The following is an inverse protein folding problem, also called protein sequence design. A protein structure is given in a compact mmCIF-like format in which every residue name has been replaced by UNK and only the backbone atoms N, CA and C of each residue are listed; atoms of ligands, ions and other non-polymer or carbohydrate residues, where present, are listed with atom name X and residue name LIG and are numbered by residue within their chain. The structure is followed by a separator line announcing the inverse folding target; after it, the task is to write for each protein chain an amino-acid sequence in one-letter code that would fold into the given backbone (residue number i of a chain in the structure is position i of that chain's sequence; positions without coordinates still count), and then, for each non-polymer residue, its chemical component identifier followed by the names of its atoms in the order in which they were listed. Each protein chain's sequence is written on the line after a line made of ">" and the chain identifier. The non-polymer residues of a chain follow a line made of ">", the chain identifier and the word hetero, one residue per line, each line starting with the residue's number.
data_IF_500854216727
#
_entry.id   IF_500854216727
#
_cell.length_a   1.000
_cell.length_b   1.000
_cell.length_c   1.000
_cell.angle_alpha   90.00
_cell.angle_beta   90.00
_cell.angle_gamma   90.00
#
_symmetry.space_group_name_H-M   'P 1'
#
loop_
_entity.id
_entity.type
_entity.pdbx_description
1 polymer ?
#
# COMPACT_ATOMS: atom_id res chain seq x y z
N UNK A 1 -13.89 -29.35 -2.03
CA UNK A 1 -14.66 -28.26 -1.44
C UNK A 1 -13.38 -27.26 -1.25
N UNK A 2 -14.16 -25.54 -1.81
CA UNK A 2 -13.55 -25.11 -1.05
C UNK A 2 -13.48 -24.78 0.86
N UNK A 3 -12.21 -24.46 1.75
CA UNK A 3 -12.79 -24.76 3.11
C UNK A 3 -13.40 -23.27 2.92
N UNK A 4 -14.79 -23.19 3.80
CA UNK A 4 -15.43 -22.25 4.12
C UNK A 4 -14.51 -21.15 4.81
N UNK A 5 -14.25 -20.25 4.75
CA UNK A 5 -13.37 -19.33 6.04
C UNK A 5 -14.41 -18.57 6.90
N UNK A 6 -14.73 -19.17 7.86
CA UNK A 6 -15.50 -18.85 9.12
C UNK A 6 -14.94 -17.05 9.29
N UNK A 7 -15.60 -16.24 8.82
CA UNK A 7 -15.18 -14.48 9.05
C UNK A 7 -15.62 -14.59 10.53
N UNK A 8 -15.37 -14.06 11.43
CA UNK A 8 -15.56 -13.69 12.51
C UNK A 8 -16.65 -12.27 12.11
N UNK A 9 -17.82 -12.33 13.53
CA UNK A 9 -18.48 -11.58 13.31
C UNK A 9 -18.19 -10.20 12.91
N UNK A 10 -18.11 -9.37 12.31
CA UNK A 10 -18.38 -8.10 12.57
C UNK A 10 -19.38 -7.62 13.99
N UNK A 11 -19.02 -6.55 14.94
CA UNK A 11 -19.88 -6.07 16.04
C UNK A 11 -20.46 -4.98 15.74
N UNK A 12 -21.07 -4.51 14.26
CA UNK A 12 -20.86 -3.59 13.38
C UNK A 12 -21.68 -3.72 12.17
N UNK A 13 -22.91 -3.13 12.00
CA UNK A 13 -23.55 -3.48 10.42
C UNK A 13 -22.37 -2.65 9.48
N UNK A 14 -22.35 -3.30 8.63
CA UNK A 14 -21.46 -2.91 7.11
C UNK A 14 -22.60 -1.82 6.37
N UNK A 15 -21.75 -1.14 5.87
CA UNK A 15 -22.37 -0.75 4.03
C UNK A 15 -21.92 -1.31 3.38
N UNK A 16 -22.57 -1.62 2.05
CA UNK A 16 -21.92 -1.70 0.99
C UNK A 16 -21.22 -3.14 1.00
N UNK A 17 -20.01 -3.30 0.03
CA UNK A 17 -18.92 -4.47 -0.12
C UNK A 17 -17.74 -3.98 0.42
N UNK A 18 -17.32 -5.11 0.76
CA UNK A 18 -16.32 -4.77 1.58
C UNK A 18 -14.88 -4.77 0.89
N UNK A 19 -14.04 -4.35 1.14
CA UNK A 19 -12.50 -4.09 0.28
C UNK A 19 -11.35 -5.52 0.82
N UNK A 20 -11.29 -6.21 0.02
CA UNK A 20 -9.96 -6.71 0.72
C UNK A 20 -8.51 -6.31 -0.40
N UNK A 21 -7.65 -6.25 0.74
CA UNK A 21 -6.03 -5.49 0.03
C UNK A 21 -5.42 -5.40 1.30
N UNK A 22 -4.02 -6.26 1.12
CA UNK A 22 -2.90 -6.45 1.49
C UNK A 22 -3.20 -7.50 3.16
N UNK A 23 -4.06 -8.40 2.77
CA UNK A 23 -4.69 -8.59 3.80
C UNK A 23 -5.67 -8.60 5.03
N UNK A 24 -5.93 -7.18 4.79
CA UNK A 24 -7.19 -6.63 5.89
C UNK A 24 -8.52 -6.35 4.71
N UNK A 25 -9.13 -5.97 5.38
CA UNK A 25 -10.33 -5.85 4.52
C UNK A 25 -11.05 -4.62 5.07
N UNK A 26 -10.86 -3.93 3.98
CA UNK A 26 -11.65 -2.32 4.54
C UNK A 26 -13.38 -2.54 4.62
N UNK A 27 -14.16 -1.80 5.42
CA UNK A 27 -15.49 -2.00 5.41
C UNK A 27 -16.08 -0.62 6.32
N UNK A 28 -17.02 0.06 5.62
CA UNK A 28 -17.83 1.31 6.20
C UNK A 28 -18.54 0.50 7.68
N UNK A 29 -18.33 1.10 8.75
CA UNK A 29 -19.26 1.01 9.85
C UNK A 29 -20.62 2.03 9.47
N UNK A 30 -22.11 1.36 9.22
CA UNK A 30 -23.13 2.07 9.05
C UNK A 30 -23.23 3.02 10.18
N UNK A 31 -23.51 3.08 11.47
CA UNK A 31 -23.40 3.70 12.86
C UNK A 31 -23.00 4.65 12.47
N UNK A 32 -21.63 4.38 12.95
CA UNK A 32 -20.56 5.40 12.97
C UNK A 32 -20.24 6.04 11.83
N UNK A 33 -20.16 5.77 10.28
CA UNK A 33 -20.09 6.35 8.84
C UNK A 33 -18.46 6.72 9.12
N UNK A 34 -17.74 5.40 9.10
CA UNK A 34 -16.36 5.43 9.75
C UNK A 34 -15.71 4.63 8.99
N UNK A 35 -14.83 4.00 8.29
CA UNK A 35 -13.89 3.50 7.43
C UNK A 35 -13.18 2.80 8.63
N UNK A 36 -13.68 1.23 8.73
CA UNK A 36 -12.88 0.43 9.43
C UNK A 36 -12.27 -0.38 8.71
N UNK A 37 -10.70 -0.18 8.91
CA UNK A 37 -10.35 -1.54 8.84
C UNK A 37 -9.53 -2.71 9.36
N UNK A 38 -9.68 -4.09 9.11
CA UNK A 38 -10.07 -5.35 9.70
C UNK A 38 -8.79 -6.18 9.21
N UNK A 39 -7.76 -6.26 10.10
CA UNK A 39 -6.66 -7.27 9.95
C UNK A 39 -7.46 -8.90 9.80
N UNK A 40 -7.38 -9.73 8.68
CA UNK A 40 -7.87 -10.93 8.53
C UNK A 40 -6.69 -11.43 9.39
N UNK A 41 -5.65 -11.92 9.70
CA UNK A 41 -5.20 -12.90 10.52
C UNK A 41 -5.14 -12.91 12.11
N UNK A 42 -5.20 -11.51 12.21
CA UNK A 42 -5.44 -10.78 13.69
C UNK A 42 -6.41 -10.83 14.45
N UNK A 43 -7.55 -10.53 13.52
CA UNK A 43 -9.02 -9.96 13.23
C UNK A 43 -8.96 -8.24 14.46
N UNK A 44 -7.92 -7.69 14.57
CA UNK A 44 -7.39 -6.50 14.39
C UNK A 44 -8.33 -5.75 13.78
N UNK A 45 -9.15 -4.82 14.07
CA UNK A 45 -10.01 -3.64 14.00
C UNK A 45 -9.33 -1.99 14.35
N UNK A 46 -9.30 -1.77 13.31
CA UNK A 46 -8.85 0.10 13.65
C UNK A 46 -9.50 0.87 12.70
N UNK A 47 -9.69 1.98 13.19
CA UNK A 47 -10.19 3.15 12.40
C UNK A 47 -9.60 3.74 11.38
N UNK A 48 -9.68 4.41 9.92
CA UNK A 48 -9.25 5.21 9.37
C UNK A 48 -9.84 6.17 9.65
N UNK A 49 -8.63 7.70 10.33
CA UNK A 49 -9.26 8.88 10.48
C UNK A 49 -9.53 9.68 9.87
N UNK A 50 -10.16 9.12 8.46
CA UNK A 50 -11.21 9.94 7.36
C UNK A 50 -12.20 11.07 7.64
N UNK A 51 -12.45 12.38 7.41
CA UNK A 51 -12.99 12.83 7.23
C UNK A 51 -14.64 12.66 6.37
N UNK A 52 -15.00 11.63 6.27
CA UNK A 52 -15.79 10.77 5.37
C UNK A 52 -17.20 11.93 4.93
N UNK A 53 -18.24 11.55 4.03
CA UNK A 53 -18.95 12.06 3.87
C UNK A 53 -20.21 11.28 4.64
N UNK A 54 -21.37 11.98 5.16
CA UNK A 54 -22.27 11.25 6.35
C UNK A 54 -23.22 10.17 5.21
N UNK A 55 -23.60 10.88 4.00
CA UNK A 55 -24.12 10.44 3.53
C UNK A 55 -23.54 9.48 2.27
N UNK A 56 -22.58 9.91 2.03
CA UNK A 56 -22.22 9.43 0.81
C UNK A 56 -20.92 8.49 1.08
N UNK A 57 -21.13 7.23 1.78
CA UNK A 57 -20.10 6.90 2.36
C UNK A 57 -19.72 5.87 1.56
N UNK A 58 -19.35 5.98 0.32
CA UNK A 58 -18.45 5.41 -0.79
C UNK A 58 -17.36 5.16 -0.32
N UNK A 59 -16.34 4.03 -0.78
CA UNK A 59 -14.52 4.40 -1.42
C UNK A 59 -14.42 3.48 -1.90
N UNK A 60 -13.48 3.49 -2.79
CA UNK A 60 -12.32 2.79 -3.77
C UNK A 60 -11.15 2.21 -3.28
N UNK A 61 -10.70 0.98 -3.97
CA UNK A 61 -9.00 1.24 -3.03
C UNK A 61 -8.61 0.73 -4.60
N UNK A 62 -7.61 1.50 -5.12
CA UNK A 62 -6.47 1.11 -6.00
C UNK A 62 -5.21 1.09 -6.04
N UNK A 63 -4.79 0.06 -6.09
CA UNK A 63 -3.40 -0.35 -5.80
C UNK A 63 -3.37 0.23 -3.94
N UNK A 64 -2.49 1.30 -3.73
CA UNK A 64 -2.35 2.02 -2.07
C UNK A 64 -2.82 3.27 -2.06
N UNK A 65 -4.09 3.33 -2.87
CA UNK A 65 -4.72 4.29 -2.89
C UNK A 65 -5.91 3.85 -2.31
N UNK A 66 -6.58 4.93 -1.32
CA UNK A 66 -8.13 4.69 -1.25
C UNK A 66 -8.70 5.64 -1.50
N UNK A 67 -9.50 6.20 -2.36
CA UNK A 67 -10.39 6.89 -3.28
C UNK A 67 -11.97 6.79 -2.42
N UNK A 68 -12.34 8.34 -1.49
CA UNK A 68 -13.23 8.24 -0.57
C UNK A 68 -14.49 9.80 -0.92
N UNK A 69 -15.28 9.86 -0.85
CA UNK A 69 -15.85 10.94 -0.87
C UNK A 69 -15.58 11.38 0.90
N UNK A 70 -15.30 12.95 0.93
CA UNK A 70 -14.94 13.60 2.08
C UNK A 70 -16.23 14.53 2.22
N UNK A 71 -16.24 15.08 3.71
CA UNK A 71 -16.82 15.69 4.15
C UNK A 71 -17.94 17.61 3.37
N UNK A 72 -16.84 17.37 2.88
CA UNK A 72 -17.19 18.30 1.62
C UNK A 72 -17.73 18.13 0.33
N UNK A 73 -18.16 16.80 0.36
CA UNK A 73 -18.11 15.85 -0.96
C UNK A 73 -17.17 16.08 -1.91
N UNK A 74 -15.73 16.55 -1.81
CA UNK A 74 -15.30 16.16 -2.80
C UNK A 74 -14.48 14.74 -2.84
N UNK A 75 -14.50 14.51 -3.80
CA UNK A 75 -13.21 13.04 -4.29
C UNK A 75 -11.84 13.74 -3.23
N UNK A 76 -11.48 12.45 -2.28
CA UNK A 76 -10.42 12.85 -1.95
C UNK A 76 -9.60 11.14 -2.32
N UNK A 77 -8.20 11.68 -2.11
CA UNK A 77 -7.40 9.95 -2.19
C UNK A 77 -6.21 9.84 -0.75
N UNK A 78 -6.40 8.66 -0.14
CA UNK A 78 -5.42 8.62 0.53
C UNK A 78 -4.89 7.49 0.62
N UNK A 79 -3.33 7.34 0.82
CA UNK A 79 -2.63 6.50 0.36
C UNK A 79 -2.01 5.64 2.23
N UNK A 80 -2.62 4.36 1.44
CA UNK A 80 -2.46 3.01 2.68
C UNK A 80 -1.02 3.16 3.36
N UNK A 81 -0.37 3.33 2.84
CA UNK A 81 1.36 3.11 3.24
C UNK A 81 1.84 4.57 4.06
N UNK A 82 1.61 5.93 3.25
CA UNK A 82 1.77 6.94 3.50
C UNK A 82 1.02 7.14 4.94
N UNK A 83 0.06 6.88 4.61
CA UNK A 83 -0.97 7.65 5.83
C UNK A 83 -1.51 9.01 5.36
N UNK A 84 -1.33 9.72 4.07
CA UNK A 84 -1.31 10.60 3.66
C UNK A 84 -2.58 11.11 2.73
N UNK A 85 -3.23 12.37 3.08
CA UNK A 85 -4.60 12.60 2.28
C UNK A 85 -4.30 13.60 1.29
N UNK A 86 -5.10 13.33 0.16
CA UNK A 86 -4.77 14.45 -0.78
C UNK A 86 -6.06 14.74 -1.56
N UNK A 87 -6.91 15.72 -1.60
CA UNK A 87 -8.22 16.43 -2.27
C UNK A 87 -7.80 16.54 -3.68
N UNK A 88 -8.85 15.94 -4.58
CA UNK A 88 -8.88 15.78 -5.62
C UNK A 88 -10.24 16.45 -6.29
N UNK A 89 -9.37 17.61 -7.86
CA UNK A 89 -10.88 18.49 -8.42
C UNK A 89 -11.82 17.95 -8.65
N UNK A 90 -12.73 16.91 -8.28
CA UNK A 90 -13.93 16.58 -8.63
C UNK A 90 -14.44 16.76 -7.56
N UNK A 91 -16.01 17.85 -7.58
CA UNK A 91 -16.74 18.36 -5.96
C UNK A 91 -18.06 17.45 -6.73
N UNK A 92 -18.95 17.93 -5.29
CA UNK A 92 -20.48 17.35 -5.22
C UNK A 92 -20.59 16.01 -5.62
N UNK A 93 -19.40 15.03 -5.23
CA UNK A 93 -18.91 13.71 -5.45
C UNK A 93 -20.17 12.90 -4.87
N UNK A 94 -21.21 12.31 -5.24
CA UNK A 94 -21.65 11.40 -4.10
C UNK A 94 -21.84 9.72 -4.39
N UNK A 95 -20.51 9.33 -5.04
CA UNK A 95 -20.36 8.21 -5.21
C UNK A 95 -18.69 8.19 -5.88
N UNK A 96 -18.10 6.65 -5.60
CA UNK A 96 -17.05 6.36 -6.18
C UNK A 96 -16.73 4.98 -6.01
N UNK A 97 -16.94 4.66 -7.22
CA UNK A 97 -16.36 2.79 -7.55
C UNK A 97 -14.88 2.84 -8.33
N UNK A 98 -14.63 1.43 -8.48
CA UNK A 98 -13.60 1.05 -9.04
C UNK A 98 -13.41 -0.30 -9.94
N UNK A 99 -13.27 0.07 -11.09
CA UNK A 99 -12.97 -1.52 -12.21
C UNK A 99 -11.91 -1.60 -12.43
N UNK A 100 -10.79 -2.23 -12.21
CA UNK A 100 -9.39 -2.87 -12.46
C UNK A 100 -8.62 -0.97 -12.00
N UNK A 101 -7.98 -0.31 -13.28
CA UNK A 101 -7.26 1.21 -12.36
C UNK A 101 -8.11 2.05 -13.21
N UNK A 102 -9.41 1.75 -13.54
CA UNK A 102 -10.53 2.47 -13.89
C UNK A 102 -11.56 3.25 -12.15
N UNK A 103 -11.29 4.55 -12.56
CA UNK A 103 -12.10 4.87 -11.50
C UNK A 103 -13.70 5.29 -11.80
N UNK A 104 -14.65 5.53 -11.47
CA UNK A 104 -16.09 5.52 -11.79
C UNK A 104 -16.60 6.35 -10.54
N UNK A 105 -16.79 7.88 -10.73
CA UNK A 105 -17.23 8.87 -9.77
C UNK A 105 -18.77 9.14 -10.27
N UNK A 106 -19.19 9.64 -10.05
CA UNK A 106 -20.52 10.24 -9.63
C UNK A 106 -20.68 11.24 -9.06
N UNK A 107 -21.26 12.50 -9.73
CA UNK A 107 -20.91 13.89 -9.35
C UNK A 107 -22.71 14.13 -9.17
N UNK A 108 -23.16 15.31 -8.65
CA UNK A 108 -24.39 15.93 -8.60
C UNK A 108 -24.56 17.76 -8.88
N UNK A 109 -23.88 18.27 -9.57
CA UNK A 109 -23.77 19.63 -9.93
C UNK A 109 -25.72 20.46 -10.18
N UNK A 110 -26.21 20.03 -10.10
CA UNK A 110 -28.06 19.97 -10.41
C UNK A 110 -28.26 19.59 -11.67
N UNK A 111 -27.02 18.47 -12.14
CA UNK A 111 -27.30 17.40 -13.09
C UNK A 111 -26.50 16.04 -12.85
N UNK A 112 -26.83 15.07 -12.70
CA UNK A 112 -26.61 13.50 -12.64
C UNK A 112 -25.29 13.84 -13.38
N UNK A 113 -23.94 13.18 -13.14
CA UNK A 113 -23.15 12.90 -14.26
C UNK A 113 -22.40 11.78 -13.87
N UNK A 114 -22.04 10.88 -14.74
CA UNK A 114 -20.83 9.85 -14.23
C UNK A 114 -19.45 10.27 -15.46
N UNK A 115 -18.72 9.93 -14.26
CA UNK A 115 -17.12 9.90 -15.28
C UNK A 115 -16.52 8.72 -15.33
N UNK A 116 -16.06 8.57 -16.17
CA UNK A 116 -14.91 7.14 -16.33
C UNK A 116 -13.45 7.97 -16.24
N UNK A 117 -12.59 7.35 -15.34
CA UNK A 117 -11.07 7.73 -15.07
C UNK A 117 -10.33 7.09 -15.23
N UNK A 118 -9.35 7.34 -15.93
CA UNK A 118 -8.33 6.01 -15.95
C UNK A 118 -6.73 6.77 -14.88
N UNK A 119 -6.74 5.30 -13.90
CA UNK A 119 -5.36 6.14 -13.36
C UNK A 119 -3.94 5.20 -14.14
N UNK A 120 -3.10 6.02 -14.49
CA UNK A 120 -1.93 5.94 -14.97
C UNK A 120 -0.59 6.71 -14.52
N UNK A 121 0.34 5.65 -13.99
CA UNK A 121 1.35 6.56 -13.25
C UNK A 121 1.05 7.73 -12.13
N UNK A 122 -0.15 7.11 -11.40
CA UNK A 122 -0.56 8.55 -10.43
C UNK A 122 -1.39 9.51 -11.08
N UNK A 123 -1.49 10.20 -12.49
CA UNK A 123 -2.38 10.70 -12.53
C UNK A 123 -3.42 10.30 -13.04
N UNK A 124 -4.33 10.83 -13.15
CA UNK A 124 -6.09 10.94 -13.18
C UNK A 124 -6.42 11.22 -14.67
N UNK A 125 -6.60 10.47 -15.70
CA UNK A 125 -7.24 10.75 -16.88
C UNK A 125 -8.36 10.26 -17.41
N UNK A 126 -9.33 11.76 -17.62
CA UNK A 126 -10.65 11.54 -17.80
C UNK A 126 -10.71 10.85 -19.13
N UNK A 127 -11.76 9.57 -19.13
CA UNK A 127 -12.05 9.00 -20.73
C UNK A 127 -13.09 9.33 -21.08
N UNK A 128 -14.24 9.55 -20.17
CA UNK A 128 -15.58 9.32 -20.49
C UNK A 128 -16.50 10.15 -19.53
N UNK A 129 -17.40 11.16 -19.86
CA UNK A 129 -18.08 11.67 -19.25
C UNK A 129 -20.28 11.23 -19.61
N UNK A 130 -20.90 10.94 -18.83
CA UNK A 130 -22.00 10.38 -19.16
C UNK A 130 -23.09 11.58 -18.21
N UNK A 131 -23.55 12.13 -19.05
CA UNK A 131 -25.15 13.19 -18.19
C UNK A 131 -26.04 12.04 -17.55
N UNK A 132 -25.67 11.04 -16.68
CA UNK A 132 -26.61 10.17 -16.22
C UNK A 132 -25.55 9.90 -14.70
N UNK A 133 -26.73 8.99 -14.19
CA UNK A 133 -26.41 8.33 -12.99
C UNK A 133 -25.75 6.79 -13.26
N UNK A 134 -25.17 6.36 -13.20
CA UNK A 134 -24.52 5.18 -13.67
C UNK A 134 -24.09 4.31 -12.51
N UNK A 135 -23.84 2.93 -11.79
CA UNK A 135 -23.21 2.71 -11.15
C UNK A 135 -22.62 1.24 -11.50
N UNK A 136 -21.31 1.27 -10.91
CA UNK A 136 -21.05 -0.26 -11.28
C UNK A 136 -20.99 -1.06 -10.73
N UNK A 137 -21.95 -2.67 -11.77
CA UNK A 137 -21.99 -4.25 -11.30
C UNK A 137 -20.46 -4.41 -11.07
N UNK A 138 -20.53 -5.57 -10.03
CA UNK A 138 -18.99 -5.97 -9.69
C UNK A 138 -18.85 -7.27 -10.65
N UNK A 139 -19.38 -7.47 -12.23
CA UNK A 139 -19.01 -7.81 -13.53
C UNK A 139 -18.16 -6.94 -14.21
N UNK A 140 -17.99 -5.93 -13.99
CA UNK A 140 -17.16 -4.72 -14.71
C UNK A 140 -18.39 -4.00 -15.81
N UNK A 141 -19.20 -4.06 -15.58
CA UNK A 141 -20.08 -3.38 -16.44
C UNK A 141 -21.22 -2.39 -15.81
N UNK A 142 -21.25 -1.16 -16.21
CA UNK A 142 -22.14 0.19 -15.34
C UNK A 142 -23.39 -0.16 -16.03
N UNK A 143 -24.68 0.09 -14.72
CA UNK A 143 -26.11 -0.17 -15.49
C UNK A 143 -26.28 1.31 -14.74
N UNK A 144 -27.44 1.98 -15.52
CA UNK A 144 -28.20 3.23 -15.17
C UNK A 144 -29.43 3.03 -13.93
N UNK A 145 -29.24 3.87 -12.84
CA UNK A 145 -30.22 3.42 -11.99
C UNK A 145 -31.89 3.26 -12.34
N UNK A 146 -32.52 2.34 -12.30
CA UNK A 146 -34.12 2.70 -12.55
C UNK A 146 -34.37 1.85 -13.91
N UNK A 147 -33.10 1.39 -14.79
CA UNK A 147 -33.43 0.82 -16.16
C UNK A 147 -32.51 0.11 -15.56
N UNK A 148 -33.03 -1.48 -16.35
CA UNK A 148 -32.74 -2.99 -16.04
C UNK A 148 -32.18 -3.54 -17.25
N UNK A 149 -32.16 -2.75 -18.55
CA UNK A 149 -31.70 -3.92 -19.88
C UNK A 149 -30.76 -2.78 -20.83
N UNK A 150 -30.43 -2.00 -20.28
CA UNK A 150 -29.03 -0.84 -20.61
C UNK A 150 -28.07 -1.18 -19.92
N UNK A 151 -26.73 -1.04 -20.87
CA UNK A 151 -25.80 -1.32 -19.52
C UNK A 151 -24.59 -0.97 -20.79
N UNK A 152 -23.23 -0.45 -19.65
CA UNK A 152 -21.98 -0.21 -20.77
C UNK A 152 -20.93 -0.96 -20.41
N UNK A 153 -20.58 -1.74 -21.18
CA UNK A 153 -19.57 -2.87 -21.09
C UNK A 153 -17.60 -1.90 -20.50
N UNK A 154 -17.45 -1.96 -19.79
CA UNK A 154 -16.10 -0.99 -19.10
C UNK A 154 -14.97 -2.04 -19.72
N UNK A 155 -14.62 -3.51 -20.35
CA UNK A 155 -13.62 -3.92 -21.39
C UNK A 155 -13.61 -2.96 -22.79
N UNK A 156 -14.72 -2.55 -23.47
CA UNK A 156 -14.78 -1.88 -24.28
C UNK A 156 -14.46 -0.87 -25.41
N UNK A 157 -13.88 -0.99 -26.03
CA UNK A 157 -13.43 0.48 -26.24
C UNK A 157 -14.73 1.51 -26.99
N UNK A 158 -14.70 2.72 -26.58
CA UNK A 158 -15.61 3.72 -26.93
C UNK A 158 -17.07 3.35 -25.69
N UNK A 159 -17.05 2.73 -24.88
CA UNK A 159 -18.33 2.75 -23.72
C UNK A 159 -19.19 3.11 -24.53
N UNK A 160 -19.59 2.16 -25.23
CA UNK A 160 -20.97 2.16 -26.13
C UNK A 160 -22.30 1.39 -25.16
N UNK A 161 -23.34 2.00 -25.37
CA UNK A 161 -24.63 1.44 -24.54
C UNK A 161 -24.69 0.52 -25.62
N UNK A 162 -24.84 -1.08 -24.45
CA UNK A 162 -25.79 -2.20 -24.93
C UNK A 162 -26.68 -2.40 -24.62
N UNK A 163 -27.88 -3.34 -25.06
CA UNK A 163 -29.35 -3.74 -24.12
C UNK A 163 -29.47 -4.95 -24.10
N UNK A 164 -30.30 -5.53 -23.03
CA UNK A 164 -30.54 -6.57 -23.02
C UNK A 164 -30.32 -7.32 -21.57
N UNK A 165 -29.42 -6.35 -21.16
CA UNK A 165 -28.90 -6.95 -19.41
C UNK A 165 -30.06 -7.76 -18.62
N UNK A 166 -30.93 -7.39 -19.02
CA UNK A 166 -32.14 -8.30 -18.12
C UNK A 166 -32.37 -9.85 -18.41
N UNK A 167 -32.20 -9.99 -19.54
CA UNK A 167 -31.94 -11.08 -20.29
C UNK A 167 -30.68 -12.16 -19.69
N UNK A 168 -29.82 -11.57 -19.10
CA UNK A 168 -28.32 -11.76 -19.02
C UNK A 168 -28.61 -12.33 -17.45
N UNK A 169 -29.65 -11.64 -16.54
CA UNK A 169 -30.08 -11.54 -15.18
C UNK A 169 -30.76 -13.39 -14.58
N UNK A 170 -29.90 -13.76 -13.64
CA UNK A 170 -30.80 -14.51 -12.69
C UNK A 170 -31.42 -14.75 -12.23
N UNK A 171 -32.28 -15.79 -11.69
CA UNK A 171 -33.44 -15.25 -10.43
C UNK A 171 -32.39 -15.07 -9.09
N UNK A 172 -31.36 -16.17 -8.65
CA UNK A 172 -31.07 -15.77 -8.00
C UNK A 172 -29.27 -15.37 -7.54
N UNK A 173 -29.29 -14.50 -6.57
CA UNK A 173 -27.23 -13.96 -6.56
C UNK A 173 -26.65 -15.57 -6.00
N UNK A 174 -25.43 -15.34 -6.95
CA UNK A 174 -24.77 -16.26 -6.53
C UNK A 174 -23.00 -15.15 -6.81
N UNK A 175 -22.26 -16.34 -5.74
CA UNK A 175 -20.48 -15.68 -5.87
C UNK A 175 -20.00 -16.17 -6.86
N UNK A 176 -19.11 -15.27 -7.24
CA UNK A 176 -18.01 -15.67 -8.47
C UNK A 176 -16.61 -14.86 -8.20
N UNK A 177 -15.68 -15.15 -8.95
CA UNK A 177 -14.42 -14.88 -8.43
C UNK A 177 -14.30 -13.16 -8.70
N UNK A 178 -15.37 -12.81 -9.39
CA UNK A 178 -15.45 -11.01 -9.23
C UNK A 178 -16.24 -10.81 -8.35
N UNK A 179 -17.25 -11.43 -7.33
CA UNK A 179 -18.11 -10.85 -5.85
C UNK A 179 -19.49 -11.71 -6.66
N UNK A 180 -20.17 -11.46 -5.44
CA UNK A 180 -21.73 -11.81 -6.23
C UNK A 180 -22.17 -10.92 -7.33
N UNK A 181 -22.86 -11.42 -8.22
CA UNK A 181 -23.65 -10.67 -9.18
C UNK A 181 -25.27 -12.17 -9.26
N UNK A 182 -26.29 -11.23 -9.48
CA UNK A 182 -27.33 -11.45 -10.80
C UNK A 182 -26.99 -11.98 -12.08
N UNK A 183 -25.57 -12.19 -12.69
CA UNK A 183 -25.73 -11.86 -14.49
C UNK A 183 -24.26 -12.99 -14.67
N UNK A 184 -25.02 -14.35 -14.80
CA UNK A 184 -23.48 -15.37 -14.77
C UNK A 184 -22.96 -15.60 -16.10
N UNK A 185 -23.67 -15.16 -17.34
CA UNK A 185 -23.06 -14.99 -18.53
C UNK A 185 -21.91 -13.85 -19.24
N UNK A 186 -22.29 -12.99 -17.67
CA UNK A 186 -20.82 -11.99 -18.21
C UNK A 186 -19.75 -11.96 -17.22
N UNK A 187 -19.63 -13.29 -16.86
CA UNK A 187 -18.43 -13.23 -15.96
C UNK A 187 -17.46 -14.57 -16.85
N UNK A 188 -16.78 -13.87 -17.90
CA UNK A 188 -15.74 -14.44 -18.69
C UNK A 188 -14.65 -14.69 -17.92
N UNK A 189 -13.81 -15.54 -18.85
CA UNK A 189 -12.44 -15.66 -18.76
C UNK A 189 -11.70 -14.45 -18.54
N UNK A 190 -11.58 -13.49 -19.76
CA UNK A 190 -11.52 -12.64 -19.71
C UNK A 190 -11.61 -11.00 -19.11
N UNK A 191 -12.72 -11.08 -17.92
CA UNK A 191 -13.17 -10.38 -17.06
C UNK A 191 -12.33 -10.95 -15.73
N UNK A 192 -12.56 -12.08 -15.61
CA UNK A 192 -11.49 -12.72 -14.35
C UNK A 192 -9.94 -12.23 -14.69
N UNK A 193 -9.49 -12.84 -16.08
CA UNK A 193 -7.85 -12.21 -15.83
C UNK A 193 -8.12 -10.54 -15.54
N UNK A 194 -9.07 -10.04 -15.95
CA UNK A 194 -9.07 -8.68 -15.98
C UNK A 194 -8.92 -8.02 -14.72
N UNK A 195 -9.84 -8.90 -13.96
CA UNK A 195 -9.39 -8.43 -12.14
C UNK A 195 -8.41 -9.01 -11.36
N UNK A 196 -7.93 -10.13 -12.23
CA UNK A 196 -7.05 -10.85 -11.36
C UNK A 196 -5.86 -10.69 -12.10
N UNK A 197 -5.18 -9.75 -12.82
CA UNK A 197 -4.28 -8.91 -13.72
C UNK A 197 -3.48 -8.16 -11.87
N UNK A 198 -4.37 -7.40 -11.36
CA UNK A 198 -4.36 -6.38 -10.48
C UNK A 198 -3.90 -7.58 -9.17
N UNK A 199 -4.32 -8.68 -9.24
CA UNK A 199 -4.29 -9.47 -8.02
C UNK A 199 -3.26 -10.36 -7.97
N UNK A 200 -2.84 -10.67 -8.95
CA UNK A 200 -1.79 -12.04 -9.19
C UNK A 200 -0.31 -11.22 -9.01
N UNK A 201 -0.26 -10.29 -9.70
CA UNK A 201 1.05 -8.83 -9.65
C UNK A 201 1.37 -8.54 -7.71
N UNK A 202 0.11 -8.80 -6.92
CA UNK A 202 -0.18 -8.27 -5.41
C UNK A 202 -0.20 -9.63 -4.95
N UNK A 203 -0.37 -10.74 -4.94
CA UNK A 203 -0.50 -12.34 -4.77
C UNK A 203 1.24 -12.53 -4.77
N UNK A 204 1.96 -12.65 -6.18
CA UNK A 204 3.42 -12.47 -5.64
C UNK A 204 3.79 -11.68 -4.94
N UNK A 205 3.56 -10.67 -4.79
CA UNK A 205 4.43 -9.78 -3.86
C UNK A 205 4.34 -10.08 -2.39
N UNK A 206 3.30 -10.16 -1.77
CA UNK A 206 2.31 -11.05 -0.40
C UNK A 206 3.37 -12.36 -0.42
N UNK A 207 3.13 -13.53 -1.26
CA UNK A 207 4.18 -14.88 -1.02
C UNK A 207 5.65 -14.41 -1.25
N UNK A 208 5.94 -13.63 -1.80
CA UNK A 208 7.35 -13.12 -1.71
C UNK A 208 7.56 -12.54 -0.10
N UNK A 209 6.71 -11.67 0.45
CA UNK A 209 7.32 -10.97 1.27
C UNK A 209 7.19 -12.55 2.76
N UNK A 210 5.92 -13.04 2.52
CA UNK A 210 5.48 -14.11 3.40
C UNK A 210 6.94 -15.46 3.94
N UNK A 211 7.48 -15.13 2.04
CA UNK A 211 8.49 -16.18 1.98
C UNK A 211 9.89 -15.40 2.38
N UNK A 212 9.81 -14.43 2.65
CA UNK A 212 11.20 -13.45 2.81
C UNK A 212 11.19 -13.73 4.62
N UNK A 213 9.83 -13.05 5.56
CA UNK A 213 9.59 -13.21 6.76
C UNK A 213 9.79 -15.36 7.18
N UNK A 214 9.47 -15.79 6.55
CA UNK A 214 9.88 -17.28 6.98
C UNK A 214 11.29 -17.48 6.69
N UNK A 215 11.93 -17.17 5.58
CA UNK A 215 13.52 -17.27 5.73
C UNK A 215 14.32 -16.60 6.62
N UNK A 216 13.66 -15.48 6.95
CA UNK A 216 14.08 -14.68 8.20
C UNK A 216 14.36 -15.55 9.58
N UNK A 217 12.68 -16.00 9.98
CA UNK A 217 12.37 -16.36 11.29
C UNK A 217 13.50 -18.22 11.10
N UNK A 218 13.14 -18.92 10.06
CA UNK A 218 14.29 -19.96 9.94
C UNK A 218 15.48 -19.88 9.61
N UNK A 219 16.06 -18.61 9.85
CA UNK A 219 17.50 -18.29 9.59
C UNK A 219 17.88 -18.79 7.88
N UNK A 220 17.56 -18.98 7.34
CA UNK A 220 17.29 -19.67 5.82
C UNK A 220 18.49 -18.57 4.63
N UNK A 221 19.84 -18.71 5.72
CA UNK A 221 20.55 -17.80 4.24
C UNK A 221 20.58 -18.05 3.13
N UNK A 222 20.60 -19.18 2.87
CA UNK A 222 20.72 -19.52 1.49
C UNK A 222 18.89 -18.45 0.45
N UNK A 223 17.90 -18.40 0.73
CA UNK A 223 16.80 -18.35 0.26
C UNK A 223 16.33 -16.67 0.71
N UNK A 224 17.26 -15.93 1.92
CA UNK A 224 17.50 -14.73 2.24
C UNK A 224 18.36 -14.27 0.80
N UNK A 225 19.66 -14.90 0.44
CA UNK A 225 20.53 -14.25 -0.21
C UNK A 225 20.10 -14.20 -1.58
N UNK A 226 18.82 -14.69 -1.69
CA UNK A 226 18.29 -15.18 -3.57
C UNK A 226 17.71 -13.34 -3.52
N UNK A 227 16.86 -13.22 -2.38
CA UNK A 227 16.05 -11.99 -2.92
C UNK A 227 16.92 -10.61 -3.33
N UNK A 228 16.09 -9.80 -4.17
CA UNK A 228 16.21 -8.50 -4.52
C UNK A 228 16.99 -7.64 -3.84
N UNK A 229 17.88 -6.84 -3.93
CA UNK A 229 18.72 -6.02 -3.14
C UNK A 229 17.50 -4.58 -2.71
N UNK A 230 16.55 -4.38 -3.60
CA UNK A 230 15.21 -3.37 -3.25
C UNK A 230 14.66 -4.31 -1.66
N UNK A 231 14.23 -5.65 -1.90
CA UNK A 231 13.91 -5.91 -1.01
C UNK A 231 14.58 -6.48 0.48
N UNK A 232 15.71 -6.32 0.55
CA UNK A 232 16.61 -6.50 2.06
C UNK A 232 16.85 -5.51 1.91
N UNK A 233 16.72 -3.72 1.06
CA UNK A 233 16.71 -2.72 1.55
C UNK A 233 15.83 -2.47 2.96
N UNK A 234 14.27 -2.73 2.27
CA UNK A 234 13.26 -2.51 2.89
C UNK A 234 13.16 -3.09 3.96
N UNK A 235 13.29 -4.43 4.31
CA UNK A 235 13.80 -5.25 5.24
C UNK A 235 15.42 -5.26 6.20
N UNK A 236 16.10 -4.21 5.77
CA UNK A 236 17.43 -3.72 6.29
C UNK A 236 18.12 -4.26 7.43
N UNK A 237 16.99 -3.84 8.71
CA UNK A 237 17.31 -4.13 10.32
C UNK A 237 16.47 -5.33 10.64
N UNK A 238 15.83 -5.88 10.00
CA UNK A 238 15.41 -7.31 10.63
C UNK A 238 16.75 -8.03 10.14
N UNK A 239 16.68 -8.39 8.97
CA UNK A 239 18.29 -8.72 8.37
C UNK A 239 19.46 -8.58 9.38
N UNK A 240 19.82 -7.57 9.14
CA UNK A 240 20.68 -7.34 10.54
C UNK A 240 21.06 -7.25 11.45
N UNK A 241 20.18 -7.47 12.22
CA UNK A 241 19.48 -8.16 14.00
C UNK A 241 19.98 -9.43 13.77
N UNK A 242 19.62 -9.99 13.26
CA UNK A 242 20.06 -11.88 12.75
C UNK A 242 21.30 -12.47 12.26
N UNK A 243 21.98 -11.51 11.88
CA UNK A 243 23.36 -11.20 10.50
C UNK A 243 24.74 -12.03 11.52
N UNK A 244 24.55 -11.90 12.96
CA UNK A 244 25.72 -12.35 13.80
C UNK A 244 25.31 -14.21 13.40
N UNK A 245 24.35 -14.59 12.88
CA UNK A 245 24.30 -15.90 12.97
C UNK A 245 24.55 -16.24 11.52
N UNK A 246 24.83 -15.46 10.55
CA UNK A 246 25.07 -16.01 9.78
C UNK A 246 26.51 -16.22 8.87
N UNK A 247 26.39 -17.79 7.90
CA UNK A 247 27.82 -17.91 7.60
C UNK A 247 27.48 -18.04 5.68
N UNK A 248 26.60 -16.91 5.26
CA UNK A 248 26.58 -16.84 4.02
C UNK A 248 27.24 -15.41 3.21
N UNK A 249 28.21 -16.08 2.83
CA UNK A 249 28.87 -14.50 2.19
C UNK A 249 28.24 -13.74 1.63
N UNK A 250 27.43 -14.10 0.62
CA UNK A 250 26.89 -13.77 -0.48
C UNK A 250 25.43 -12.43 0.22
N UNK A 251 25.12 -13.43 1.27
CA UNK A 251 23.98 -12.00 2.08
C UNK A 251 24.96 -11.37 3.06
N UNK A 252 26.48 -11.60 3.12
CA UNK A 252 26.98 -10.25 3.57
C UNK A 252 27.62 -9.20 2.27
N UNK A 253 27.61 -9.68 1.41
CA UNK A 253 28.21 -8.97 0.18
C UNK A 253 26.63 -7.96 0.17
N UNK A 254 25.57 -8.55 -0.06
CA UNK A 254 24.50 -7.86 -0.78
C UNK A 254 24.47 -6.53 0.63
N UNK A 255 23.72 -7.15 1.70
CA UNK A 255 24.05 -6.54 3.17
C UNK A 255 25.00 -5.07 3.13
N UNK A 256 26.61 -5.51 3.01
CA UNK A 256 27.25 -4.50 3.13
C UNK A 256 26.96 -3.64 1.90
N UNK A 257 26.83 -3.65 0.86
CA UNK A 257 26.95 -3.28 -0.29
C UNK A 257 25.76 -2.07 0.21
N UNK A 258 24.56 -2.25 0.51
CA UNK A 258 22.95 -1.71 0.65
C UNK A 258 23.79 -0.76 1.83
N UNK A 259 24.44 -1.51 2.94
CA UNK A 259 24.80 -0.50 4.37
C UNK A 259 25.89 0.68 3.62
N UNK A 260 26.66 0.34 3.18
CA UNK A 260 27.51 1.20 2.44
C UNK A 260 27.10 2.64 1.69
N UNK A 261 25.62 1.79 0.50
CA UNK A 261 25.97 2.94 -0.41
C UNK A 261 24.17 3.40 0.04
N UNK A 262 23.35 2.90 0.97
CA UNK A 262 22.08 4.24 0.92
C UNK A 262 22.35 4.92 2.21
N UNK A 263 21.50 5.80 1.70
CA UNK A 263 21.80 7.05 2.46
C UNK A 263 20.72 7.29 3.62
N UNK A 264 20.95 7.77 4.84
CA UNK A 264 20.40 7.86 6.11
C UNK A 264 20.30 6.31 6.61
N UNK A 265 20.93 5.46 6.56
CA UNK A 265 21.00 3.65 7.67
C UNK A 265 21.87 4.66 8.79
N UNK A 266 21.39 4.11 9.91
CA UNK A 266 21.86 4.39 11.22
C UNK A 266 23.65 3.63 11.63
N UNK A 267 24.07 4.95 12.56
CA UNK A 267 25.72 4.16 12.91
C UNK A 267 25.46 2.61 13.63
N UNK A 268 24.56 2.69 14.18
CA UNK A 268 23.99 1.42 15.23
C UNK A 268 24.06 0.29 14.04
N UNK A 269 23.32 0.56 13.16
CA UNK A 269 23.09 -0.88 11.97
C UNK A 269 24.24 -1.16 11.58
N UNK A 270 24.57 0.16 10.98
CA UNK A 270 26.64 -0.13 10.36
C UNK A 270 27.23 -0.98 11.32
N UNK A 271 27.65 -0.63 12.48
CA UNK A 271 28.07 -1.09 13.65
C UNK A 271 27.99 -2.60 13.85
N UNK A 272 26.63 -3.18 13.88
CA UNK A 272 25.97 -4.31 13.81
C UNK A 272 26.26 -5.32 12.92
N UNK A 273 26.25 -5.03 11.76
CA UNK A 273 27.21 -5.51 10.34
C UNK A 273 28.69 -5.95 10.75
N UNK A 274 29.36 -4.52 10.87
CA UNK A 274 30.72 -4.60 11.26
C UNK A 274 30.64 -5.71 12.25
N UNK A 275 30.02 -5.51 13.76
CA UNK A 275 30.24 -6.63 14.73
C UNK A 275 30.21 -8.44 13.85
N UNK A 276 28.91 -8.35 13.11
CA UNK A 276 28.37 -9.43 12.94
C UNK A 276 29.57 -10.42 11.71
N UNK A 277 30.42 -9.32 11.06
CA UNK A 277 31.52 -9.70 10.08
C UNK A 277 32.71 -10.14 10.67
N UNK A 278 33.09 -9.33 11.96
CA UNK A 278 34.05 -9.74 12.61
C UNK A 278 33.82 -11.01 13.33
N UNK A 279 32.85 -11.47 13.45
CA UNK A 279 32.59 -12.76 13.86
C UNK A 279 32.44 -14.08 13.50
N UNK A 280 32.28 -13.80 11.94
CA UNK A 280 31.92 -15.07 11.06
C UNK A 280 32.76 -14.96 9.92
N UNK A 281 33.17 -13.31 9.85
CA UNK A 281 34.33 -13.55 8.48
C UNK A 281 35.33 -14.23 7.90
N UNK A 282 35.70 -14.97 9.11
CA UNK A 282 36.78 -15.93 9.18
C UNK A 282 36.90 -16.90 7.91
N UNK A 283 35.79 -17.00 7.97
CA UNK A 283 34.97 -18.55 7.58
C UNK A 283 34.85 -18.03 5.29
N UNK A 284 35.00 -17.29 5.26
CA UNK A 284 34.38 -16.99 3.98
C UNK A 284 35.60 -16.63 2.91
N UNK A 285 35.46 -17.01 1.62
CA UNK A 285 36.14 -17.01 0.24
C UNK A 285 37.16 -15.65 0.59
N UNK A 286 38.41 -15.59 -0.02
CA UNK A 286 39.14 -14.54 0.18
C UNK A 286 38.96 -13.60 -0.71
N UNK A 287 37.93 -13.83 -1.92
CA UNK A 287 37.38 -13.04 -2.83
C UNK A 287 36.41 -11.83 -2.14
N UNK A 288 35.57 -12.62 -1.55
CA UNK A 288 34.06 -11.97 -0.43
C UNK A 288 34.83 -11.49 0.61
N UNK A 289 35.83 -12.04 0.97
CA UNK A 289 36.41 -10.87 2.63
C UNK A 289 37.26 -9.99 2.00
N UNK A 290 37.96 -9.64 0.79
CA UNK A 290 38.45 -8.45 -0.05
C UNK A 290 36.69 -7.29 0.02
N UNK A 291 36.16 -7.81 -0.76
CA UNK A 291 34.78 -7.07 -0.97
C UNK A 291 33.97 -6.88 0.38
N UNK A 292 33.88 -7.82 1.06
CA UNK A 292 32.97 -7.09 2.42
C UNK A 292 33.57 -6.37 3.59
N UNK A 293 34.79 -6.48 3.38
CA UNK A 293 36.03 -5.35 4.20
C UNK A 293 36.26 -4.09 3.45
N UNK A 294 35.92 -3.86 2.16
CA UNK A 294 36.17 -2.74 1.44
C UNK A 294 34.76 -2.14 1.93
N UNK A 295 33.69 -2.69 2.47
CA UNK A 295 32.27 -1.99 2.72
C UNK A 295 32.65 -1.33 4.43
N UNK A 296 32.99 -2.99 4.56
CA UNK A 296 33.43 -2.55 6.34
C UNK A 296 34.40 -0.95 6.62
N UNK A 297 35.07 -0.91 5.64
CA UNK A 297 36.07 0.39 5.59
C UNK A 297 35.43 1.69 5.36
N UNK A 298 34.41 1.62 4.26
CA UNK A 298 33.85 2.64 4.50
C UNK A 298 32.96 2.80 5.84
N UNK A 299 31.99 1.88 5.59
CA UNK A 299 31.30 2.31 6.85
C UNK A 299 32.09 2.58 8.00
N UNK A 300 33.11 2.06 8.68
CA UNK A 300 33.48 2.66 9.78
C UNK A 300 34.25 4.17 9.50
N UNK A 301 34.96 4.73 8.39
CA UNK A 301 34.90 6.04 8.15
C UNK A 301 33.79 6.77 8.67
N UNK A 302 32.40 6.25 7.93
CA UNK A 302 31.38 6.93 7.96
C UNK A 302 30.94 7.36 9.31
N UNK A 303 30.90 6.63 10.38
CA UNK A 303 30.89 6.57 11.73
C UNK A 303 31.70 7.26 12.17
N UNK A 304 32.89 6.96 12.15
CA UNK A 304 34.25 8.33 12.86
C UNK A 304 34.00 9.52 12.55
N UNK A 305 33.60 9.79 11.06
CA UNK A 305 33.28 11.03 10.44
C UNK A 305 32.17 12.02 11.42
N UNK A 306 30.92 11.06 11.45
CA UNK A 306 29.80 11.50 12.09
C UNK A 306 29.93 11.40 13.46
N UNK A 307 30.97 10.55 14.37
CA UNK A 307 31.08 11.36 15.64
C UNK A 307 31.84 12.49 16.07
N UNK A 308 32.88 12.48 14.91
CA UNK A 308 33.65 14.05 14.63
C UNK A 308 32.90 15.41 14.62
N UNK A 309 31.69 14.91 13.66
CA UNK A 309 31.26 16.18 13.48
C UNK A 309 30.43 15.97 14.70
N UNK A 310 29.23 15.55 15.65
CA UNK A 310 28.49 15.36 16.54
C UNK A 310 29.48 15.81 17.82
N UNK A 311 30.64 15.66 18.19
CA UNK A 311 31.77 16.07 18.89
C UNK A 311 31.92 17.85 18.21
N UNK A 312 32.40 18.36 17.44
CA UNK A 312 32.51 19.60 17.07
C UNK A 312 31.15 20.22 17.12
N UNK A 313 29.84 19.74 16.78
CA UNK A 313 29.03 20.38 17.10
C UNK A 313 28.45 20.62 18.64
N UNK A 314 28.56 20.02 19.88
CA UNK A 314 28.44 19.72 21.33
C UNK A 314 29.28 20.63 21.34
N UNK A 315 30.90 20.35 20.84
CA UNK A 315 31.52 21.64 21.12
C UNK A 315 30.91 23.49 20.54
N UNK A 316 30.44 23.47 19.93
CA UNK A 316 29.53 24.67 19.57
C UNK A 316 28.57 25.07 20.23
N UNK A 317 28.15 24.25 20.70
CA UNK A 317 26.71 24.50 21.47
C UNK A 317 27.16 24.78 22.77
N UNK A 318 28.44 24.53 23.77
CA UNK A 318 29.00 24.82 24.87
C UNK A 318 29.58 26.16 24.23
N UNK A 319 30.21 26.35 23.64
CA UNK A 319 30.64 27.75 23.41
C UNK A 319 29.52 28.85 23.34
N UNK A 320 28.46 28.75 22.75
CA UNK A 320 27.14 29.75 22.74
C UNK A 320 26.67 29.52 23.69
N UNK A 321 26.85 28.59 24.72
CA UNK A 321 26.12 28.55 25.84
C UNK A 321 27.05 29.51 27.17
N UNK A 322 28.43 29.15 26.81
CA UNK A 322 29.30 30.19 28.23
C UNK A 322 28.88 31.68 27.45
N UNK A 323 28.92 31.98 25.73
CA UNK A 323 28.79 33.57 25.37
C UNK A 323 27.53 34.18 26.45
N UNK A 324 26.54 33.16 26.35
CA UNK A 324 25.11 33.53 26.90
C UNK A 324 25.74 33.76 28.01
N UNK A 325 25.99 32.87 28.88
CA UNK A 325 26.55 33.38 29.93
C UNK A 325 27.01 34.22 30.54
N UNK A 326 28.24 35.43 29.92
CA UNK A 326 28.71 36.17 29.93
C UNK A 326 28.03 37.47 29.65
N UNK A 327 27.01 37.17 28.70
CA UNK A 327 26.20 38.15 28.12
C UNK A 327 25.30 38.79 29.57
N UNK A 328 24.60 37.44 30.11
CA UNK A 328 23.73 37.61 31.23
C UNK A 328 23.97 37.98 32.71
N UNK A 329 25.74 38.48 32.23
CA UNK A 329 26.20 38.50 33.90
C UNK A 329 26.54 40.22 33.57
N UNK A 330 27.09 40.37 32.29
CA UNK A 330 27.46 41.58 31.97
C UNK A 330 25.60 42.78 32.11
N UNK A 331 24.91 42.27 31.41
CA UNK A 331 23.36 42.97 31.80
C UNK A 331 22.99 43.34 32.97
N UNK A 332 23.60 42.43 34.00
CA UNK A 332 23.08 42.62 35.69
C UNK A 332 23.99 43.38 36.33
N UNK A 333 25.04 44.06 36.02
CA UNK A 333 25.95 45.15 36.63
C UNK A 333 25.43 46.61 35.60
#
# INVERSE_FOLDING_TARGET
>A
AQQRVDLFKLDFPIDQHGYLYNQRIYVIDTNLKKLIEVNVATKVQSELQLNLDKIYSYFAILDDQLFFINSNQKLAKYNLKSKTIVELPYEKCIRVQSFKNTLIIVTDSGTLETKIIDIKKEKLILLKTFDRRLWLEQIGVLVECGTVDNYIDLLQKGFHKKDGLEKLRTQNMFFTPMGPTHYKDLVSDERIKAMQGHAKLKQLQIDEFILFQQALQTQNWPAIGKFSNQQLEQNIESVVKILYYCKNEVVFSKIGFLLANVQNVSQTLKQQFIDAYLANGEGFSLAQKVEIQTYVNGMKQDIDSQKQAEKLLLARMNDKNDILRVIENDVKQ
#
